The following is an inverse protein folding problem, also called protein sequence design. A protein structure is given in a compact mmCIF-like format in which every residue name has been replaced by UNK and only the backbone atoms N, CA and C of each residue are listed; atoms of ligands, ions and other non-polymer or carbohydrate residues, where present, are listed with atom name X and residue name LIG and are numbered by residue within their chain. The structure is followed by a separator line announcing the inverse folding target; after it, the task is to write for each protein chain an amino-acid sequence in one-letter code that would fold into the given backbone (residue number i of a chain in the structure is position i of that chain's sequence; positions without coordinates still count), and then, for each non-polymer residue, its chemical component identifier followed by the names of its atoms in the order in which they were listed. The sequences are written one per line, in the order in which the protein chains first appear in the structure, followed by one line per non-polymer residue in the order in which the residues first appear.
data_IF_174627492713
#
_entry.id   IF_174627492713
#
_cell.length_a   1.000
_cell.length_b   1.000
_cell.length_c   1.000
_cell.angle_alpha   90.00
_cell.angle_beta   90.00
_cell.angle_gamma   90.00
#
_symmetry.space_group_name_H-M   'P 1'
#
loop_
_entity.id
_entity.type
_entity.pdbx_description
1 polymer ?
#
# COMPACT_ATOMS: atom_id res chain seq x y z
N UNK A 1 6.42 -3.58 13.54
CA UNK A 1 6.01 -3.77 12.10
C UNK A 1 6.82 -2.45 11.63
N UNK A 2 8.18 -2.91 10.59
CA UNK A 2 8.45 -1.55 9.99
C UNK A 2 8.07 -0.76 9.20
N UNK A 3 7.85 0.14 8.34
CA UNK A 3 7.01 0.78 7.60
C UNK A 3 7.20 0.78 6.51
N UNK A 4 8.00 -0.38 5.89
CA UNK A 4 8.38 -1.16 4.80
C UNK A 4 7.25 -2.80 4.72
N UNK A 5 6.55 -2.55 5.98
CA UNK A 5 5.89 -3.87 6.40
C UNK A 5 4.42 -4.13 6.00
N UNK A 6 3.92 -4.69 5.80
CA UNK A 6 2.04 -4.97 5.71
C UNK A 6 1.74 -6.04 6.25
N UNK A 7 0.68 -6.07 7.23
CA UNK A 7 -0.07 -7.57 7.69
C UNK A 7 -1.05 -7.94 6.40
N UNK A 8 -0.64 -9.00 6.15
CA UNK A 8 -1.56 -9.79 4.98
C UNK A 8 -2.74 -10.66 5.92
N UNK A 9 -3.93 -10.23 5.46
CA UNK A 9 -4.52 -11.22 6.76
C UNK A 9 -4.80 -12.51 5.60
N UNK A 10 -4.26 -12.91 4.69
CA UNK A 10 -4.02 -14.21 4.03
C UNK A 10 -3.48 -14.93 4.52
N UNK A 11 -1.99 -14.29 4.77
CA UNK A 11 -0.84 -15.02 5.38
C UNK A 11 -0.64 -14.80 6.98
N UNK A 12 -1.86 -14.02 7.33
CA UNK A 12 -1.36 -13.71 8.71
C UNK A 12 0.10 -13.48 9.76
N UNK A 13 0.57 -12.79 8.93
CA UNK A 13 2.31 -12.19 8.84
C UNK A 13 2.05 -10.85 8.37
N UNK A 14 3.49 -10.15 8.84
CA UNK A 14 4.15 -8.89 8.14
C UNK A 14 4.85 -9.07 7.24
N UNK A 15 4.51 -8.52 6.18
CA UNK A 15 4.99 -8.99 4.88
C UNK A 15 5.46 -7.81 4.23
N UNK A 16 6.33 -7.54 3.41
CA UNK A 16 6.88 -6.64 2.13
C UNK A 16 5.97 -6.59 1.32
N UNK A 17 5.55 -5.51 0.45
CA UNK A 17 4.91 -5.65 -0.58
C UNK A 17 5.46 -6.04 -1.96
N UNK A 18 4.80 -6.76 -3.03
CA UNK A 18 5.63 -6.78 -3.96
C UNK A 18 6.26 -5.76 -4.68
N UNK A 19 7.43 -6.20 -4.90
CA UNK A 19 8.27 -5.04 -5.89
C UNK A 19 9.08 -4.37 -5.48
N UNK A 20 8.43 -3.67 -3.83
CA UNK A 20 8.60 -2.70 -3.13
C UNK A 20 7.10 -1.23 -3.69
N UNK A 21 6.02 -2.01 -4.49
CA UNK A 21 4.92 -1.01 -4.65
C UNK A 21 4.01 -0.26 -3.81
N UNK A 22 4.04 0.57 -3.27
CA UNK A 22 2.88 0.73 -2.82
C UNK A 22 2.05 2.22 -3.14
N UNK A 23 0.67 1.66 -3.31
CA UNK A 23 0.18 3.13 -3.79
C UNK A 23 -0.37 3.84 -2.21
N UNK A 24 -0.43 5.25 -2.29
CA UNK A 24 -0.81 6.15 -1.21
C UNK A 24 -1.93 7.29 -1.04
N UNK A 25 -3.25 6.71 -0.65
CA UNK A 25 -4.27 7.79 -1.11
C UNK A 25 -4.14 8.53 0.55
N UNK A 26 -4.28 10.11 0.17
CA UNK A 26 -4.46 10.94 1.04
C UNK A 26 -5.64 11.48 1.18
N UNK A 27 -6.60 11.02 2.20
CA UNK A 27 -8.41 11.37 1.89
C UNK A 27 -8.24 12.00 3.97
N UNK A 28 -8.88 13.37 3.83
CA UNK A 28 -9.45 14.17 4.91
C UNK A 28 -8.23 14.13 5.73
N UNK A 29 -6.78 13.74 5.91
CA UNK A 29 -5.66 14.30 6.65
C UNK A 29 -5.14 12.87 7.23
N UNK A 30 -5.98 11.72 6.55
CA UNK A 30 -5.54 10.19 7.01
C UNK A 30 -4.81 9.92 5.25
N UNK A 31 -3.77 9.40 5.77
CA UNK A 31 -3.09 8.10 4.46
C UNK A 31 -3.34 6.94 4.59
N UNK A 32 -3.92 6.44 3.23
CA UNK A 32 -3.78 4.76 3.20
C UNK A 32 -3.27 4.20 2.23
N UNK A 33 -2.06 3.23 2.82
CA UNK A 33 -1.20 2.66 1.98
C UNK A 33 -2.06 1.72 1.72
N UNK A 34 -2.25 1.37 0.10
CA UNK A 34 -1.95 0.11 -0.50
C UNK A 34 -1.22 -0.59 -1.46
N UNK A 35 -1.38 -1.80 -1.08
CA UNK A 35 -0.25 -2.72 -1.71
C UNK A 35 -0.65 -4.37 -2.26
N UNK A 36 0.37 -5.26 -2.65
CA UNK A 36 0.27 -6.34 -2.97
C UNK A 36 1.20 -7.10 -2.06
N UNK A 37 0.81 -8.18 -1.26
CA UNK A 37 1.49 -8.71 -0.58
C UNK A 37 2.72 -9.87 -1.37
N UNK A 38 4.08 -9.64 -1.44
CA UNK A 38 5.00 -10.49 -1.64
C UNK A 38 4.78 -11.45 -2.07
N UNK A 39 3.63 -12.74 -1.34
CA UNK A 39 3.83 -14.23 -1.42
C UNK A 39 2.43 -14.26 -2.25
N UNK A 40 1.28 -13.23 -1.88
CA UNK A 40 -0.43 -14.21 -1.90
C UNK A 40 -0.52 -13.09 -3.11
N UNK A 41 0.08 -12.33 -3.52
CA UNK A 41 -0.65 -11.08 -4.52
C UNK A 41 -1.86 -10.34 -3.92
N UNK A 42 -2.36 -10.97 -2.54
CA UNK A 42 -3.56 -10.22 -2.10
C UNK A 42 -3.24 -8.55 -1.98
N UNK A 43 -3.91 -7.90 -2.07
CA UNK A 43 -4.25 -5.96 -1.97
C UNK A 43 -3.92 -6.59 0.05
N UNK A 44 -3.46 -5.15 0.47
CA UNK A 44 -3.40 -5.38 1.70
C UNK A 44 -3.27 -3.66 2.04
N UNK A 45 -4.05 -3.55 2.90
CA UNK A 45 -4.26 -1.93 3.33
C UNK A 45 -3.22 -2.01 4.32
N UNK A 46 -2.33 -0.32 5.19
CA UNK A 46 -1.97 0.16 6.02
C UNK A 46 -2.63 1.50 6.25
N UNK A 47 -3.43 1.84 7.20
CA UNK A 47 -3.34 3.37 7.45
C UNK A 47 -2.01 3.72 8.17
N UNK A 48 -1.58 4.62 7.69
CA UNK A 48 -1.00 5.58 8.02
C UNK A 48 -0.62 7.54 8.19
N UNK A 49 -0.47 7.87 9.22
CA UNK A 49 -0.01 8.98 9.45
C UNK A 49 0.68 9.99 8.38
N UNK A 50 -0.34 10.89 7.56
CA UNK A 50 0.42 11.78 6.91
C UNK A 50 1.77 11.94 6.77
N UNK A 51 2.07 12.43 7.91
CA UNK A 51 3.54 12.63 8.32
C UNK A 51 5.46 11.70 7.97
N UNK A 52 4.50 10.61 8.06
CA UNK A 52 5.07 9.19 7.98
C UNK A 52 5.51 8.99 6.19
N UNK A 53 4.72 9.20 5.59
CA UNK A 53 4.43 9.31 3.48
C UNK A 53 5.67 9.54 3.57
N UNK A 54 6.47 10.78 3.72
CA UNK A 54 8.23 10.97 3.26
C UNK A 54 9.08 9.52 3.63
N UNK A 55 8.83 9.52 5.06
CA UNK A 55 9.45 7.89 5.60
C UNK A 55 9.34 6.82 4.33
N UNK A 56 7.95 6.35 4.50
CA UNK A 56 7.75 5.75 3.73
C UNK A 56 8.35 5.38 2.12
N UNK A 57 8.22 6.54 1.40
CA UNK A 57 8.51 6.96 0.23
C UNK A 57 9.71 6.92 0.05
N UNK A 58 10.86 6.74 1.27
CA UNK A 58 12.24 6.70 1.08
C UNK A 58 12.95 5.15 1.19
N UNK A 59 11.75 4.18 1.63
CA UNK A 59 11.79 2.75 1.62
C UNK A 59 11.26 1.63 0.43
N UNK A 60 10.08 2.48 0.00
CA UNK A 60 8.71 1.92 -1.31
C UNK A 60 8.95 2.87 -1.85
N UNK A 61 8.88 2.31 -3.43
CA UNK A 61 8.22 3.30 -4.30
C UNK A 61 6.72 3.19 -3.83
N UNK A 62 6.82 4.54 -3.85
CA UNK A 62 5.22 5.08 -3.24
C UNK A 62 4.87 6.03 -4.76
N UNK A 63 3.27 5.37 -5.20
CA UNK A 63 2.88 6.14 -6.02
C UNK A 63 1.99 6.66 -5.30
N UNK A 64 2.49 8.25 -4.97
CA UNK A 64 1.12 9.23 -4.47
C UNK A 64 0.51 9.89 -5.50
N UNK A 65 -0.75 9.60 -5.79
CA UNK A 65 -1.51 10.10 -6.68
C UNK A 65 -2.05 11.41 -6.40
N UNK A 66 -1.62 12.55 -6.66
CA UNK A 66 -2.37 13.94 -6.58
C UNK A 66 -3.17 13.91 -7.92
N UNK A 67 -4.49 13.41 -7.43
CA UNK A 67 -6.23 13.36 -8.25
C UNK A 67 -6.24 12.09 -8.35
N UNK A 68 -7.18 11.29 -8.70
CA UNK A 68 -7.63 10.02 -9.32
C UNK A 68 -7.10 10.05 -10.71
N UNK A 69 -6.10 9.11 -11.01
CA UNK A 69 -5.81 8.62 -12.37
C UNK A 69 -7.02 7.48 -12.20
N UNK A 70 -8.15 7.28 -13.03
CA UNK A 70 -9.03 6.02 -12.81
C UNK A 70 -8.41 4.57 -13.43
N UNK A 71 -7.29 4.24 -12.99
CA UNK A 71 -6.39 2.81 -13.59
C UNK A 71 -5.87 2.22 -13.24
N UNK A 72 -6.61 1.34 -12.57
CA UNK A 72 -6.02 -0.30 -12.28
C UNK A 72 -7.48 -1.13 -11.71
N UNK A 73 -7.42 -1.77 -12.89
CA UNK A 73 -8.79 -2.66 -12.64
C UNK A 73 -8.71 -3.60 -11.73
N UNK A 74 -9.63 -3.58 -10.83
CA UNK A 74 -10.34 -4.54 -9.83
C UNK A 74 -10.40 -5.50 -10.58
N UNK A 75 -9.88 -6.63 -10.44
CA UNK A 75 -9.60 -8.31 -10.91
C UNK A 75 -10.97 -8.06 -11.41
N UNK A 76 -11.59 -8.80 -12.49
CA UNK A 76 -12.57 -9.04 -12.16
C UNK A 76 -12.84 -10.84 -12.61
N UNK A 77 -13.23 -10.98 -11.74
CA UNK A 77 -12.89 -12.79 -11.19
C UNK A 77 -14.45 -13.04 -11.51
N UNK A 78 -15.04 -13.24 -12.04
CA UNK A 78 -16.50 -14.19 -13.03
C UNK A 78 -16.20 -14.92 -14.20
#
# INVERSE_FOLDING_TARGET
MALDEFYCLACRKARKPAEGFADCTVKDGRAMLTALCEVCEVVVHKPVSVGRIPEIARLLDLMTTPRPLPDAPARKEA
#
